data_IF_807011833341
#
_entry.id   IF_807011833341
#
_cell.length_a   1.000
_cell.length_b   1.000
_cell.length_c   1.000
_cell.angle_alpha   90.00
_cell.angle_beta   90.00
_cell.angle_gamma   90.00
#
_symmetry.space_group_name_H-M   'P 1'
#
loop_
_entity.id
_entity.type
_entity.pdbx_description
1 polymer ?
#
# COMPACT_ATOMS: atom_id res chain seq x y z
N UNK A 1 0.59 -1.86 -10.97
CA UNK A 1 1.36 -0.76 -10.20
C UNK A 1 2.02 -1.02 -9.10
N UNK A 2 3.04 -1.50 -8.46
CA UNK A 2 3.16 -2.01 -7.13
C UNK A 2 3.29 -1.20 -5.90
N UNK A 3 2.77 -1.27 -4.81
CA UNK A 3 3.02 -0.86 -3.72
C UNK A 3 3.22 -1.50 -2.66
N UNK A 4 4.35 -1.45 -1.88
CA UNK A 4 5.16 -1.68 -0.61
C UNK A 4 4.63 -1.56 0.39
N UNK A 5 4.11 -1.86 1.59
CA UNK A 5 3.94 -1.41 2.95
C UNK A 5 5.30 -2.10 3.88
N UNK A 6 5.48 -1.09 4.45
CA UNK A 6 7.19 -0.87 5.13
C UNK A 6 6.35 -0.74 6.57
N UNK A 7 7.45 -0.82 7.90
CA UNK A 7 7.25 -0.85 8.94
C UNK A 7 8.48 0.59 8.77
N UNK A 8 7.24 1.77 9.20
CA UNK A 8 7.48 2.93 9.44
C UNK A 8 6.71 3.40 10.52
N UNK A 9 7.44 4.42 11.42
CA UNK A 9 6.23 5.08 12.55
C UNK A 9 5.77 6.27 12.31
N UNK A 10 5.36 6.65 10.32
CA UNK A 10 4.77 7.30 10.28
C UNK A 10 3.02 7.13 10.18
N UNK A 11 2.13 7.68 9.83
CA UNK A 11 1.11 7.37 9.58
C UNK A 11 0.61 6.11 9.00
N UNK A 12 -0.10 5.22 9.02
CA UNK A 12 -0.17 4.04 7.98
C UNK A 12 -0.85 4.43 6.95
N UNK A 13 -0.64 3.95 5.89
CA UNK A 13 -1.11 4.44 4.23
C UNK A 13 -0.54 5.79 3.49
N UNK A 14 0.36 6.06 4.67
CA UNK A 14 1.25 7.55 3.99
C UNK A 14 2.33 7.53 3.34
N UNK A 15 2.25 7.79 1.70
CA UNK A 15 3.64 7.58 1.23
C UNK A 15 4.97 7.80 1.92
N UNK A 16 5.58 7.03 1.56
CA UNK A 16 7.18 7.47 2.02
C UNK A 16 8.47 7.46 1.31
N UNK A 17 8.02 7.23 0.46
CA UNK A 17 9.11 7.55 -0.72
C UNK A 17 8.53 6.27 -1.94
N UNK A 18 9.66 6.08 -2.69
CA UNK A 18 9.85 4.91 -3.91
C UNK A 18 10.78 4.46 -4.30
N UNK A 19 11.13 3.47 -4.85
CA UNK A 19 11.85 2.40 -5.10
C UNK A 19 12.05 2.22 -6.47
N UNK A 20 12.59 1.23 -6.91
CA UNK A 20 12.99 0.32 -7.64
C UNK A 20 11.81 -0.57 -8.18
N UNK A 21 11.44 -0.96 -6.94
CA UNK A 21 10.24 -1.86 -7.03
C UNK A 21 9.12 -1.32 -6.83
N UNK A 22 8.67 0.06 -6.73
CA UNK A 22 7.67 0.81 -6.49
C UNK A 22 7.36 2.09 -5.39
N UNK A 23 6.35 2.18 -5.14
CA UNK A 23 5.79 3.27 -4.13
C UNK A 23 5.94 2.52 -2.61
N UNK A 24 6.40 3.10 -1.70
CA UNK A 24 6.43 2.62 -0.12
C UNK A 24 5.85 3.34 0.40
N UNK A 25 4.74 2.82 1.10
CA UNK A 25 3.80 2.90 2.31
C UNK A 25 3.90 2.54 3.33
N UNK A 26 4.07 3.75 4.41
CA UNK A 26 3.91 3.31 6.30
C UNK A 26 3.17 2.09 6.26
N UNK A 27 3.44 1.40 7.44
CA UNK A 27 2.12 0.77 7.71
C UNK A 27 1.81 0.91 9.32
N UNK A 28 2.23 2.01 10.15
CA UNK A 28 2.18 2.86 11.05
C UNK A 28 2.68 2.83 12.38
N UNK A 29 3.93 1.71 12.47
CA UNK A 29 4.27 0.45 13.18
C UNK A 29 6.21 0.57 12.53
N UNK A 30 6.61 0.20 13.50
CA UNK A 30 8.27 0.01 13.70
C UNK A 30 8.18 -1.91 13.24
N UNK A 31 7.95 -2.85 13.86
CA UNK A 31 7.75 -4.09 13.73
C UNK A 31 7.54 -4.09 12.44
N UNK A 32 8.63 -5.14 12.15
CA UNK A 32 8.24 -6.09 10.75
C UNK A 32 6.89 -6.66 10.50
N UNK A 33 6.70 -7.67 11.63
CA UNK A 33 5.82 -9.12 11.75
C UNK A 33 4.69 -8.00 11.30
N UNK A 34 3.95 -6.84 12.21
CA UNK A 34 2.79 -6.61 11.88
C UNK A 34 2.46 -5.44 10.64
N UNK A 35 3.29 -5.50 10.26
CA UNK A 35 3.40 -5.14 9.28
C UNK A 35 2.16 -5.15 8.02
N UNK A 36 1.75 -6.47 7.50
CA UNK A 36 0.62 -7.08 7.15
C UNK A 36 -0.57 -6.77 7.42
N UNK A 37 -0.71 -6.90 8.77
CA UNK A 37 -2.11 -6.49 9.64
C UNK A 37 -2.37 -5.43 9.37
N UNK A 38 -1.45 -4.44 10.04
CA UNK A 38 -1.69 -2.98 9.63
C UNK A 38 -2.07 -2.39 8.30
N UNK A 39 -1.60 -2.98 7.44
CA UNK A 39 -1.64 -2.39 6.25
C UNK A 39 -2.61 -3.26 4.96
N UNK A 40 -3.34 -4.07 6.03
CA UNK A 40 -4.69 -4.58 5.32
C UNK A 40 -5.46 -4.05 5.16
N UNK A 41 -6.36 -3.25 5.55
CA UNK A 41 -7.28 -2.66 4.68
C UNK A 41 -7.26 -1.47 3.47
N UNK A 42 -5.30 -0.87 3.83
CA UNK A 42 -5.07 -0.27 2.25
C UNK A 42 -4.25 -1.20 1.09
N UNK A 43 -4.26 -2.19 1.41
CA UNK A 43 -4.26 -3.59 -0.22
C UNK A 43 -5.52 -3.59 -0.26
N UNK A 44 -6.80 -4.22 0.40
CA UNK A 44 -7.76 -3.93 0.05
C UNK A 44 -8.73 -2.64 -0.67
N UNK A 45 -7.82 -1.51 -0.21
CA UNK A 45 -8.38 0.02 -1.02
C UNK A 45 -7.60 -0.02 -2.51
N UNK A 46 -6.25 -0.69 -2.17
CA UNK A 46 -5.47 -0.73 -3.80
C UNK A 46 -5.93 -1.35 -4.86
N UNK A 47 -6.28 -2.08 -4.20
CA UNK A 47 -6.77 -3.29 -4.91
C UNK A 47 -8.57 -3.04 -5.92
N UNK A 48 -8.87 -2.52 -4.84
CA UNK A 48 -10.57 -2.12 -5.40
C UNK A 48 -9.79 -1.14 -5.80
N UNK A 49 -9.39 -0.49 -6.36
CA UNK A 49 -8.98 0.46 -6.85
C UNK A 49 -8.85 0.30 -8.32
N UNK A 50 -7.63 -0.87 -8.33
CA UNK A 50 -6.92 -1.07 -9.21
C UNK A 50 -7.88 -1.82 -10.42
N UNK A 51 -8.88 -2.74 -9.46
CA UNK A 51 -9.97 -3.48 -10.24
C UNK A 51 -10.65 -2.80 -11.22
N UNK A 52 -11.05 -1.56 -10.27
CA UNK A 52 -12.20 -0.11 -11.45
C UNK A 52 -11.68 0.55 -12.10
N UNK A 53 -9.96 0.44 -12.17
CA UNK A 53 -9.47 1.08 -13.24
C UNK A 53 -9.70 -0.02 -14.77
N UNK A 54 -9.27 -1.15 -14.35
CA UNK A 54 -9.28 -2.22 -15.36
C UNK A 54 -10.91 -2.23 -16.24
N UNK A 55 -11.99 -2.24 -15.19
CA UNK A 55 -13.55 -1.73 -15.71
C UNK A 55 -13.57 -0.58 -16.16
N UNK A 56 -13.03 0.50 -16.12
CA UNK A 56 -13.30 1.63 -16.95
C UNK A 56 -12.62 1.84 -18.32
N UNK A 57 -11.33 0.95 -17.94
CA UNK A 57 -10.54 0.61 -20.01
C UNK A 57 -11.33 -0.64 -20.73
N UNK A 58 -12.37 -1.19 -20.04
CA UNK A 58 -13.36 -2.32 -21.13
C UNK A 58 -14.25 -1.23 -21.72
N UNK A 59 -14.66 0.49 -21.54
CA UNK A 59 -15.43 0.86 -22.51
C UNK A 59 -14.71 2.03 -22.93
#
# INVERSE_FOLDING_TARGET
>A
RTINWIASPVQVNTDVGVREYGRLRSAGHTSHEWTSYTAFDGIFQFLKEERQKLERYKY
#
